data_IF_001908551016
#
_entry.id   IF_001908551016
#
_cell.length_a   1.000
_cell.length_b   1.000
_cell.length_c   1.000
_cell.angle_alpha   90.00
_cell.angle_beta   90.00
_cell.angle_gamma   90.00
#
_symmetry.space_group_name_H-M   'P 1'
#
loop_
_entity.id
_entity.type
_entity.pdbx_description
1 polymer ?
#
# COMPACT_ATOMS: atom_id res chain seq x y z
N UNK A 1 -4.57 -19.53 -20.95
CA UNK A 1 -3.46 -19.65 -19.62
C UNK A 1 -3.14 -17.85 -19.32
N UNK A 2 -2.90 -16.97 -20.36
CA UNK A 2 -2.47 -15.84 -20.10
C UNK A 2 -3.65 -15.13 -19.64
N UNK A 3 -4.55 -14.48 -20.45
CA UNK A 3 -5.47 -14.42 -19.79
C UNK A 3 -6.51 -14.58 -18.92
N UNK A 4 -6.57 -15.77 -18.46
CA UNK A 4 -6.88 -16.25 -16.92
C UNK A 4 -5.70 -15.51 -15.76
N UNK A 5 -4.58 -16.02 -15.70
CA UNK A 5 -3.50 -15.26 -15.08
C UNK A 5 -3.87 -13.44 -14.86
N UNK A 6 -3.87 -13.35 -15.86
CA UNK A 6 -4.18 -11.68 -16.05
C UNK A 6 -5.83 -11.60 -15.40
N UNK A 7 -6.57 -11.60 -15.37
CA UNK A 7 -8.05 -11.56 -15.04
C UNK A 7 -7.41 -11.93 -13.44
N UNK A 8 -7.25 -12.49 -12.68
CA UNK A 8 -7.11 -13.11 -11.31
C UNK A 8 -6.04 -11.83 -10.51
N UNK A 9 -5.50 -11.02 -10.62
CA UNK A 9 -4.09 -10.51 -10.66
C UNK A 9 -5.23 -9.00 -10.84
N UNK A 10 -5.56 -8.71 -11.54
CA UNK A 10 -6.43 -7.45 -11.86
C UNK A 10 -7.50 -7.85 -10.80
N UNK A 11 -8.41 -8.18 -10.73
CA UNK A 11 -9.61 -8.62 -9.62
C UNK A 11 -8.78 -8.47 -8.18
N UNK A 12 -7.53 -8.98 -7.54
CA UNK A 12 -6.60 -8.53 -6.39
C UNK A 12 -6.74 -7.58 -6.66
N UNK A 13 -6.27 -6.63 -7.48
CA UNK A 13 -5.40 -4.94 -7.60
C UNK A 13 -7.02 -4.03 -7.48
N UNK A 14 -8.17 -4.17 -8.14
CA UNK A 14 -8.99 -3.58 -7.94
C UNK A 14 -10.20 -3.83 -6.67
N UNK A 15 -9.94 -4.92 -5.77
CA UNK A 15 -10.52 -5.18 -4.83
C UNK A 15 -9.65 -4.49 -3.68
N UNK A 16 -8.63 -4.82 -4.25
CA UNK A 16 -7.13 -3.48 -2.71
C UNK A 16 -8.34 -2.07 -3.16
N UNK A 17 -8.33 -1.34 -3.76
CA UNK A 17 -8.67 -0.18 -3.97
C UNK A 17 -9.89 -0.08 -3.30
N UNK A 18 -11.06 -0.70 -3.79
CA UNK A 18 -12.34 -0.76 -3.76
C UNK A 18 -12.27 -0.92 -2.06
N UNK A 19 -11.88 -1.66 -1.42
CA UNK A 19 -12.10 -2.13 0.14
C UNK A 19 -11.27 -0.88 0.86
N UNK A 20 -10.25 -0.78 0.68
CA UNK A 20 -9.55 0.46 1.06
C UNK A 20 -10.41 1.87 1.51
N UNK A 21 -10.98 1.91 0.29
CA UNK A 21 -11.69 3.09 0.22
C UNK A 21 -12.92 3.01 0.51
N UNK A 22 -13.58 1.96 0.66
CA UNK A 22 -14.97 1.57 1.61
C UNK A 22 -15.31 1.51 2.71
N UNK A 23 -13.77 1.39 3.38
CA UNK A 23 -13.65 1.55 5.05
C UNK A 23 -13.28 2.47 5.14
N UNK A 24 -12.80 3.48 4.51
CA UNK A 24 -12.59 5.19 5.19
C UNK A 24 -14.10 5.40 4.85
N UNK A 25 -14.10 5.29 4.03
CA UNK A 25 -15.80 6.21 3.49
C UNK A 25 -17.15 5.39 3.52
N UNK A 26 -17.84 5.66 4.73
CA UNK A 26 -19.27 5.02 5.46
C UNK A 26 -20.42 5.40 4.01
N UNK A 27 -20.25 6.10 3.36
CA UNK A 27 -21.02 6.60 2.29
C UNK A 27 -20.76 5.68 0.74
N UNK A 28 -19.67 5.50 0.69
CA UNK A 28 -19.39 4.51 -0.48
C UNK A 28 -19.58 3.05 -0.66
N UNK A 29 -19.47 2.43 1.33
CA UNK A 29 -20.19 1.34 1.61
C UNK A 29 -20.96 1.11 1.59
N UNK A 30 -22.34 2.06 1.81
CA UNK A 30 -23.60 2.22 1.76
C UNK A 30 -23.81 2.00 -0.08
N UNK A 31 -23.13 2.65 -1.32
CA UNK A 31 -23.28 2.38 -2.78
C UNK A 31 -22.28 1.70 -3.20
N UNK A 32 -22.16 0.25 -2.80
CA UNK A 32 -20.81 -0.40 -3.24
C UNK A 32 -21.03 -0.50 -4.71
N UNK A 33 -22.08 -1.18 -5.29
CA UNK A 33 -22.19 -1.65 -6.72
C UNK A 33 -22.02 -0.37 -7.32
N UNK A 34 -22.46 1.47 -7.16
CA UNK A 34 -22.11 1.93 -7.80
C UNK A 34 -20.42 2.52 -8.14
N UNK A 35 -19.90 2.38 -6.71
CA UNK A 35 -18.75 2.60 -6.85
C UNK A 35 -18.06 1.36 -7.66
N UNK A 36 -18.06 0.13 -7.02
CA UNK A 36 -17.72 -1.04 -8.14
C UNK A 36 -17.50 -0.25 -9.89
N UNK A 37 -18.80 -0.01 -10.30
CA UNK A 37 -18.76 0.49 -11.87
C UNK A 37 -18.29 1.53 -11.99
N UNK A 38 -18.21 2.61 -10.78
CA UNK A 38 -17.22 3.85 -11.42
C UNK A 38 -15.84 3.66 -11.66
N UNK A 39 -15.67 2.88 -10.81
CA UNK A 39 -14.28 2.54 -10.54
C UNK A 39 -13.28 1.92 -11.63
N UNK A 40 -14.92 0.48 -12.26
CA UNK A 40 -14.33 -0.36 -13.48
C UNK A 40 -14.39 0.66 -14.52
N UNK A 41 -15.31 1.79 -14.52
CA UNK A 41 -14.97 2.46 -16.14
C UNK A 41 -13.70 3.54 -16.31
N UNK A 42 -13.47 3.97 -14.50
CA UNK A 42 -12.28 4.94 -15.10
C UNK A 42 -11.39 4.56 -15.14
N UNK A 43 -11.15 3.31 -14.77
CA UNK A 43 -9.71 1.80 -15.47
C UNK A 43 -9.95 2.30 -16.88
N UNK A 44 -10.97 1.45 -17.18
CA UNK A 44 -11.35 1.10 -18.57
C UNK A 44 -10.98 2.90 -19.21
N UNK A 45 -11.61 3.42 -19.08
CA UNK A 45 -11.16 5.21 -19.42
C UNK A 45 -9.59 5.21 -19.94
N UNK A 46 -8.70 5.22 -18.48
CA UNK A 46 -7.40 4.89 -18.55
C UNK A 46 -6.71 3.97 -19.75
N UNK A 47 -7.49 2.26 -19.46
CA UNK A 47 -7.16 1.30 -20.34
C UNK A 47 -6.86 1.88 -21.56
N UNK A 48 -8.15 2.70 -22.28
CA UNK A 48 -7.73 3.23 -23.86
C UNK A 48 -7.14 4.05 -24.39
N UNK A 49 -6.03 4.64 -23.43
CA UNK A 49 -4.94 5.21 -23.98
C UNK A 49 -4.12 4.06 -24.35
N UNK A 50 -3.82 3.12 -23.66
CA UNK A 50 -2.43 1.85 -23.89
C UNK A 50 -3.08 1.26 -24.68
N UNK A 51 -4.58 1.01 -25.67
CA UNK A 51 -4.74 0.40 -26.86
C UNK A 51 -4.35 1.03 -27.87
N UNK A 52 -3.81 2.59 -27.99
CA UNK A 52 -3.62 3.40 -28.79
C UNK A 52 -2.13 2.45 -30.23
N UNK A 53 -1.93 3.31 -31.17
CA UNK A 53 -0.96 2.77 -32.19
C UNK A 53 0.40 3.10 -30.98
N UNK A 54 0.29 4.23 -30.34
CA UNK A 54 1.69 4.21 -29.80
C UNK A 54 1.65 3.59 -28.24
N UNK A 55 0.65 2.76 -27.94
CA UNK A 55 0.13 2.20 -26.42
C UNK A 55 1.57 1.49 -25.76
N UNK A 56 2.04 0.77 -26.39
CA UNK A 56 3.22 0.26 -25.72
C UNK A 56 4.30 0.86 -25.55
N UNK A 57 4.49 2.13 -25.92
CA UNK A 57 5.68 3.24 -25.52
C UNK A 57 5.15 3.56 -24.14
N UNK A 58 4.05 3.68 -23.71
CA UNK A 58 2.64 4.19 -22.82
C UNK A 58 3.00 3.60 -21.47
N UNK A 59 2.28 1.56 -21.88
CA UNK A 59 3.22 1.11 -21.60
C UNK A 59 4.11 0.59 -20.43
N UNK A 60 4.95 0.88 -21.43
CA UNK A 60 6.55 0.64 -21.23
C UNK A 60 6.86 1.42 -20.21
N UNK A 61 6.62 2.82 -20.40
CA UNK A 61 6.42 4.60 -18.87
C UNK A 61 6.02 3.59 -18.13
N UNK A 62 4.86 3.43 -17.68
CA UNK A 62 3.70 3.24 -17.18
C UNK A 62 4.44 2.29 -16.27
N UNK A 63 4.96 0.98 -16.83
CA UNK A 63 5.69 -0.17 -15.66
C UNK A 63 6.57 -0.34 -15.28
N UNK A 64 7.49 0.85 -15.75
CA UNK A 64 8.61 1.62 -15.29
C UNK A 64 8.37 2.18 -13.85
N UNK A 65 7.86 3.41 -14.60
CA UNK A 65 8.19 4.06 -13.66
C UNK A 65 6.86 4.14 -12.36
N UNK A 66 5.93 3.75 -12.80
CA UNK A 66 4.06 3.50 -12.00
C UNK A 66 4.33 2.24 -11.28
N UNK A 67 4.76 0.99 -11.46
CA UNK A 67 4.59 -0.41 -11.03
C UNK A 67 6.05 -0.39 -10.28
N UNK A 68 7.23 -0.09 -10.84
CA UNK A 68 8.96 -0.76 -10.45
C UNK A 68 8.74 0.39 -9.46
N UNK A 69 9.13 1.54 -9.74
CA UNK A 69 9.91 2.18 -8.85
C UNK A 69 9.31 3.09 -7.95
N UNK A 70 7.86 3.09 -7.91
CA UNK A 70 6.74 3.10 -6.92
C UNK A 70 6.76 2.68 -6.01
N UNK A 71 6.37 1.12 -6.34
CA UNK A 71 5.39 0.44 -5.54
C UNK A 71 6.84 -0.28 -4.47
N UNK A 72 8.17 -0.29 -5.35
CA UNK A 72 9.31 -0.71 -4.70
C UNK A 72 9.68 0.56 -3.33
N UNK A 73 9.55 1.48 -3.57
CA UNK A 73 9.58 2.42 -2.81
C UNK A 73 8.31 2.18 -1.14
N UNK A 74 7.42 2.27 -1.81
CA UNK A 74 6.21 2.11 -0.86
C UNK A 74 6.72 0.95 0.11
N UNK A 75 7.05 -0.19 -0.44
CA UNK A 75 7.42 -1.23 0.49
C UNK A 75 8.35 -1.40 1.65
N UNK A 76 9.55 -0.35 0.44
CA UNK A 76 10.36 -0.31 1.82
C UNK A 76 10.23 1.03 2.84
N UNK A 77 9.16 1.60 2.67
CA UNK A 77 8.88 2.80 3.64
C UNK A 77 7.75 1.68 4.83
N UNK A 78 6.93 0.94 4.10
CA UNK A 78 5.73 -0.31 4.90
C UNK A 78 7.03 -1.36 5.60
N UNK A 79 7.93 -1.72 5.32
CA UNK A 79 9.03 -2.43 5.77
C UNK A 79 9.14 -2.03 6.77
N UNK A 80 10.06 -0.45 6.92
CA UNK A 80 10.62 0.07 7.89
C UNK A 80 9.76 0.38 8.43
N UNK A 81 8.32 0.67 8.52
CA UNK A 81 7.27 1.01 9.29
C UNK A 81 7.03 -0.30 10.19
N UNK A 82 6.67 -1.08 9.80
CA UNK A 82 6.28 -2.51 10.52
C UNK A 82 7.35 -2.89 11.28
N UNK A 83 9.03 -2.89 10.71
CA UNK A 83 10.16 -3.43 11.57
C UNK A 83 10.71 -2.54 12.39
N UNK A 84 10.94 -1.17 12.13
CA UNK A 84 11.51 -0.31 13.49
C UNK A 84 10.48 0.78 14.44
N UNK A 85 9.18 0.97 13.21
CA UNK A 85 8.49 2.12 14.22
C UNK A 85 7.10 1.37 15.29
N UNK A 86 6.63 0.00 14.63
CA UNK A 86 5.80 -0.66 15.28
C UNK A 86 6.66 -1.92 15.85
N UNK A 87 7.85 -2.51 15.45
CA UNK A 87 8.49 -3.42 15.91
C UNK A 87 8.18 -4.51 15.92
N UNK A 88 9.52 -5.61 15.88
CA UNK A 88 8.66 -6.86 15.49
C UNK A 88 8.31 -7.48 16.69
N UNK A 89 8.37 -7.40 18.06
CA UNK A 89 8.16 -8.02 19.16
C UNK A 89 6.93 -7.55 19.48
N UNK A 90 5.96 -6.54 18.31
CA UNK A 90 4.48 -6.50 18.88
C UNK A 90 3.95 -6.90 18.01
N UNK A 91 4.71 -6.87 16.65
CA UNK A 91 4.25 -7.84 15.35
C UNK A 91 3.74 -9.20 15.92
N UNK A 92 5.43 -10.00 16.39
CA UNK A 92 4.92 -11.20 17.07
C UNK A 92 3.98 -11.25 18.12
N UNK A 93 3.65 -10.77 18.37
CA UNK A 93 2.34 -10.80 19.76
C UNK A 93 1.10 -10.85 19.06
N UNK A 94 0.93 -9.84 17.95
CA UNK A 94 -0.26 -9.54 17.27
C UNK A 94 -0.50 -11.00 16.43
N UNK A 95 0.54 -11.54 16.04
CA UNK A 95 0.40 -13.06 14.73
C UNK A 95 0.68 -14.02 15.88
N UNK A 96 0.48 -14.17 17.20
CA UNK A 96 0.49 -14.92 18.33
C UNK A 96 -1.17 -15.16 18.59
N UNK A 97 -1.66 -13.98 18.69
CA UNK A 97 -3.01 -13.87 18.96
C UNK A 97 -4.13 -14.02 17.84
N UNK A 98 -3.75 -13.89 16.51
CA UNK A 98 -4.61 -14.45 15.43
C UNK A 98 -4.42 -16.11 15.08
N UNK A 99 -3.11 -16.25 14.96
CA UNK A 99 -2.94 -17.74 15.02
C UNK A 99 -2.72 -18.73 15.99
N UNK A 100 -2.54 -18.58 17.36
CA UNK A 100 -2.37 -19.20 18.49
C UNK A 100 -0.95 -19.33 18.34
N UNK A 101 0.33 -19.56 17.84
CA UNK A 101 1.23 -20.04 17.64
C UNK A 101 2.30 -18.24 17.72
N UNK A 102 3.51 -18.31 18.51
CA UNK A 102 4.54 -17.19 18.19
C UNK A 102 5.48 -17.75 17.22
N UNK A 103 5.94 -16.59 16.26
CA UNK A 103 6.64 -16.84 15.39
C UNK A 103 8.10 -17.00 15.34
N UNK A 104 8.84 -17.82 15.04
CA UNK A 104 10.07 -18.42 15.26
C UNK A 104 11.43 -17.35 15.11
N UNK A 105 12.11 -17.04 15.72
CA UNK A 105 13.38 -16.19 15.73
C UNK A 105 13.79 -15.73 14.35
N UNK A 106 14.18 -16.96 13.44
CA UNK A 106 14.37 -16.69 11.66
C UNK A 106 13.33 -16.12 11.16
N UNK A 107 11.97 -16.32 11.71
CA UNK A 107 10.57 -15.01 10.76
C UNK A 107 11.58 -13.48 11.55
N UNK A 108 11.77 -13.63 12.81
CA UNK A 108 11.87 -12.17 13.07
C UNK A 108 12.94 -11.63 12.98
N UNK A 109 14.01 -12.05 12.65
CA UNK A 109 15.60 -11.78 11.82
C UNK A 109 14.96 -11.15 10.47
N UNK A 110 14.02 -11.89 9.79
CA UNK A 110 13.95 -11.99 8.50
C UNK A 110 13.62 -10.40 8.21
N UNK A 111 12.08 -10.37 8.59
CA UNK A 111 11.54 -9.05 8.93
C UNK A 111 12.30 -7.66 9.60
N UNK A 112 13.15 -8.13 10.51
CA UNK A 112 13.77 -6.59 11.10
C UNK A 112 15.05 -6.47 10.45
N UNK A 113 15.48 -7.26 9.61
CA UNK A 113 17.10 -6.84 8.91
C UNK A 113 16.74 -7.41 7.87
N UNK A 114 16.33 -8.71 7.34
CA UNK A 114 16.53 -9.28 5.68
C UNK A 114 15.72 -8.27 4.78
N UNK A 115 14.76 -8.25 4.92
CA UNK A 115 13.66 -7.58 3.99
C UNK A 115 14.03 -6.38 3.86
N UNK A 116 14.06 -5.06 5.04
CA UNK A 116 14.43 -3.94 4.55
C UNK A 116 15.79 -3.68 4.33
N UNK A 117 16.86 -4.83 4.02
CA UNK A 117 18.10 -4.39 3.77
C UNK A 117 18.19 -4.57 2.01
N UNK A 118 17.68 -5.99 1.97
CA UNK A 118 17.08 -6.52 0.66
C UNK A 118 16.03 -5.45 -0.27
N UNK A 119 15.52 -4.60 0.07
CA UNK A 119 14.56 -3.90 -0.17
C UNK A 119 15.36 -2.73 -0.71
N UNK A 120 16.24 -2.26 0.12
CA UNK A 120 17.14 -1.00 0.22
C UNK A 120 18.08 -1.51 -1.07
N UNK A 121 18.67 -2.76 -1.33
CA UNK A 121 19.56 -2.89 -2.33
C UNK A 121 18.74 -2.53 -3.67
N UNK A 122 17.56 -3.30 -3.68
CA UNK A 122 17.03 -3.05 -5.42
C UNK A 122 16.75 -1.65 -5.06
N UNK A 123 16.23 -1.20 -4.52
CA UNK A 123 16.07 0.07 -4.47
C UNK A 123 16.87 1.26 -5.32
N UNK A 124 18.16 1.36 -4.05
CA UNK A 124 19.47 1.78 -4.84
C UNK A 124 19.63 1.37 -6.61
N UNK A 125 20.01 -0.03 -6.57
CA UNK A 125 19.87 -0.57 -7.94
C UNK A 125 19.13 -0.18 -9.16
N UNK A 126 17.99 0.06 -8.72
CA UNK A 126 16.91 0.71 -9.42
C UNK A 126 17.16 2.24 -10.05
N UNK A 127 17.88 2.75 -8.73
CA UNK A 127 17.87 4.65 -8.81
C UNK A 127 19.14 4.66 -9.96
N UNK A 128 20.28 3.99 -9.72
CA UNK A 128 21.73 3.61 -10.33
C UNK A 128 21.16 3.21 -11.79
N UNK A 129 19.93 2.54 -12.07
CA UNK A 129 20.23 2.53 -13.36
C UNK A 129 19.05 2.91 -14.35
N UNK A 130 18.44 3.67 -13.38
CA UNK A 130 17.50 4.61 -14.47
C UNK A 130 18.41 5.58 -15.48
N UNK A 131 18.89 5.48 -15.85
CA UNK A 131 19.64 6.22 -17.03
C UNK A 131 18.99 6.21 -18.28
N UNK A 132 17.77 6.70 -18.82
CA UNK A 132 17.66 6.62 -20.24
C UNK A 132 16.61 5.50 -20.56
N UNK A 133 15.38 5.34 -20.21
CA UNK A 133 14.48 4.62 -20.79
C UNK A 133 14.38 4.42 -22.32
N UNK A 134 14.33 3.15 -22.70
CA UNK A 134 14.82 2.64 -24.40
C UNK A 134 13.91 1.87 -24.73
N UNK A 135 13.17 1.69 -25.40
CA UNK A 135 12.51 0.61 -26.04
C UNK A 135 13.05 0.35 -27.18
N UNK A 136 13.40 -1.18 -27.68
CA UNK A 136 14.11 -1.15 -28.79
C UNK A 136 14.97 -0.13 -29.50
N UNK A 137 14.78 0.23 -30.78
CA UNK A 137 15.68 1.18 -31.29
C UNK A 137 15.05 2.55 -30.72
N UNK A 138 14.23 2.87 -30.01
CA UNK A 138 13.47 4.10 -29.36
C UNK A 138 13.80 4.26 -28.40
N UNK A 139 15.31 5.53 -28.62
CA UNK A 139 15.22 6.53 -26.72
C UNK A 139 14.08 6.97 -26.53
N UNK A 140 14.01 7.49 -25.49
CA UNK A 140 12.58 8.05 -24.93
C UNK A 140 12.81 9.83 -24.85
N UNK A 141 12.60 10.51 -25.34
CA UNK A 141 12.80 12.36 -25.00
C UNK A 141 12.80 12.20 -24.04
N UNK A 142 13.76 13.15 -23.38
CA UNK A 142 13.73 13.94 -21.96
C UNK A 142 12.23 14.54 -21.55
N UNK A 143 11.51 15.20 -21.94
CA UNK A 143 9.87 15.82 -21.34
C UNK A 143 9.52 14.03 -20.92
N UNK A 144 9.49 12.83 -21.66
CA UNK A 144 9.09 11.37 -21.17
C UNK A 144 9.36 11.06 -19.99
N UNK A 145 10.69 11.17 -19.22
CA UNK A 145 11.24 10.94 -18.28
C UNK A 145 10.82 12.20 -17.14
N UNK A 146 10.72 13.05 -17.43
CA UNK A 146 10.02 13.64 -16.29
C UNK A 146 8.96 13.41 -16.04
N UNK A 147 7.76 13.41 -16.85
CA UNK A 147 6.59 12.87 -16.64
C UNK A 147 6.45 11.47 -16.00
N UNK A 148 7.49 10.24 -16.37
CA UNK A 148 7.59 9.42 -15.48
C UNK A 148 7.79 9.34 -14.21
N UNK A 149 9.09 10.23 -13.61
CA UNK A 149 9.20 10.77 -12.36
C UNK A 149 8.27 12.00 -11.65
N UNK A 150 7.35 12.14 -12.82
CA UNK A 150 6.66 13.02 -12.08
C UNK A 150 5.13 11.91 -11.46
N UNK A 151 4.62 11.09 -12.24
CA UNK A 151 3.87 9.94 -11.99
C UNK A 151 4.58 9.11 -10.51
N UNK A 152 5.42 8.59 -10.88
CA UNK A 152 6.19 7.92 -9.61
C UNK A 152 6.23 8.44 -8.02
N UNK A 153 6.74 10.05 -8.59
CA UNK A 153 6.91 11.24 -7.08
C UNK A 153 5.57 11.38 -6.64
N UNK A 154 4.23 11.52 -8.01
CA UNK A 154 2.94 11.65 -7.49
C UNK A 154 2.39 10.51 -6.02
N UNK A 155 2.97 9.57 -6.00
CA UNK A 155 2.17 8.21 -5.33
C UNK A 155 3.22 8.43 -4.40
N UNK A 156 4.58 8.36 -4.30
CA UNK A 156 5.53 8.39 -3.25
C UNK A 156 5.08 9.18 -2.20
N UNK A 157 5.18 10.73 -2.68
CA UNK A 157 4.50 12.06 -1.44
C UNK A 157 3.64 11.76 -0.80
N UNK A 158 2.55 10.99 -1.46
CA UNK A 158 1.12 10.82 -0.42
C UNK A 158 1.20 10.27 1.20
N UNK A 159 2.35 9.59 1.02
CA UNK A 159 2.55 9.28 2.45
C UNK A 159 3.32 10.06 3.44
N UNK A 160 4.58 10.86 2.84
CA UNK A 160 5.44 11.85 3.81
C UNK A 160 4.05 13.09 3.98
N UNK A 161 3.69 13.57 2.82
CA UNK A 161 2.42 14.56 2.83
C UNK A 161 1.27 13.96 3.82
N UNK A 162 1.01 13.27 4.15
CA UNK A 162 -0.03 12.50 5.30
C UNK A 162 0.48 12.98 6.55
N UNK A 163 1.61 12.40 6.94
CA UNK A 163 2.62 12.32 8.02
C UNK A 163 2.85 14.42 8.55
N UNK A 164 3.18 14.57 7.68
CA UNK A 164 3.20 15.79 7.74
C UNK A 164 2.14 16.57 8.48
N UNK A 165 0.86 16.63 7.59
CA UNK A 165 -0.49 16.44 7.79
C UNK A 165 -1.14 16.44 8.93
N UNK A 166 -1.14 15.34 9.74
CA UNK A 166 -0.99 14.53 11.11
C UNK A 166 -0.35 15.12 12.23
N UNK A 167 1.17 15.66 11.64
CA UNK A 167 2.34 16.26 12.55
C UNK A 167 1.61 17.39 13.08
N UNK A 168 1.20 18.35 11.87
CA UNK A 168 1.11 19.08 12.05
C UNK A 168 -0.69 19.68 12.80
N UNK A 169 -1.73 18.59 12.40
CA UNK A 169 -2.83 18.76 13.25
C UNK A 169 -2.92 18.32 14.65
N UNK A 170 -1.88 17.72 14.91
CA UNK A 170 -1.59 17.45 16.66
C UNK A 170 -1.75 18.48 17.48
N UNK A 171 -2.78 18.91 18.70
CA UNK A 171 -2.22 19.79 19.32
C UNK A 171 -1.44 19.56 20.43
N UNK A 172 -0.01 19.88 20.68
CA UNK A 172 0.62 19.42 21.74
C UNK A 172 1.92 20.07 21.55
N UNK A 173 3.00 20.36 23.08
CA UNK A 173 4.32 21.01 22.90
C UNK A 173 5.26 19.72 22.49
N UNK A 174 6.79 19.84 21.50
CA UNK A 174 7.03 19.02 20.60
C UNK A 174 7.81 17.69 21.61
N UNK A 175 8.00 18.02 22.80
CA UNK A 175 8.55 16.93 23.75
C UNK A 175 7.29 16.14 24.13
N UNK A 176 6.30 16.25 24.14
CA UNK A 176 5.10 15.25 23.83
C UNK A 176 4.66 14.65 23.42
N UNK A 177 4.84 15.26 21.86
CA UNK A 177 4.59 14.30 20.89
C UNK A 177 5.45 13.26 20.32
N UNK A 178 6.87 13.37 20.64
CA UNK A 178 7.78 12.14 20.70
C UNK A 178 7.69 11.50 21.70
N UNK A 179 7.24 11.67 23.06
CA UNK A 179 6.77 10.74 23.92
C UNK A 179 5.91 9.81 24.20
N UNK A 180 4.58 10.16 23.10
CA UNK A 180 3.05 9.60 22.72
C UNK A 180 3.66 9.64 21.39
N UNK A 181 4.47 8.09 21.15
CA UNK A 181 4.79 7.68 19.93
C UNK A 181 3.50 7.58 19.35
N UNK A 182 3.53 8.25 18.27
CA UNK A 182 3.00 8.54 17.15
C UNK A 182 2.97 7.38 15.90
N UNK A 183 1.76 7.15 14.92
CA UNK A 183 0.23 7.35 15.16
C UNK A 183 -0.54 5.97 15.03
N UNK A 184 0.82 4.61 15.79
CA UNK A 184 0.03 3.24 15.49
C UNK A 184 -1.02 2.82 16.96
N UNK A 185 -0.42 3.59 18.08
CA UNK A 185 -1.46 3.48 19.10
C UNK A 185 -2.94 2.99 18.71
N UNK A 186 -3.25 3.83 17.68
CA UNK A 186 -4.66 4.33 17.06
C UNK A 186 -5.65 2.81 17.02
N UNK A 187 -4.30 1.77 16.38
CA UNK A 187 -4.77 0.47 15.97
C UNK A 187 -5.22 -0.34 17.38
N UNK A 188 -4.44 -0.20 18.68
CA UNK A 188 -5.03 -1.25 19.84
C UNK A 188 -6.56 -0.04 20.82
N UNK A 189 -6.70 1.12 20.26
CA UNK A 189 -8.27 0.99 20.63
C UNK A 189 -9.60 1.20 19.77
N UNK A 190 -9.42 1.01 18.88
CA UNK A 190 -10.74 0.07 17.86
C UNK A 190 -10.74 -1.50 18.56
N UNK A 191 -9.99 -2.17 18.63
CA UNK A 191 -9.66 -3.31 19.33
C UNK A 191 -10.32 -3.57 20.77
N UNK A 192 -9.56 -2.49 21.65
CA UNK A 192 -10.58 -2.70 22.98
C UNK A 192 -11.73 -2.10 23.39
N UNK A 193 -12.42 -1.07 22.32
CA UNK A 193 -13.76 -0.33 22.12
C UNK A 193 -14.99 -1.61 22.25
N UNK A 194 -14.46 -2.35 21.37
CA UNK A 194 -15.85 -3.41 21.51
C UNK A 194 -16.59 -4.15 22.44
N UNK A 195 -15.61 -4.19 24.00
CA UNK A 195 -15.94 -4.76 24.92
C UNK A 195 -16.65 -3.91 25.92
N UNK A 196 -16.22 -2.43 25.55
CA UNK A 196 -16.96 -1.79 26.65
C UNK A 196 -17.93 -0.53 25.83
N UNK A 197 -19.57 -0.56 25.86
CA UNK A 197 -20.31 -0.09 25.67
C UNK A 197 -19.99 1.18 26.55
N UNK A 198 -19.94 2.89 25.29
CA UNK A 198 -20.60 3.83 25.52
C UNK A 198 -20.68 4.86 24.89
N UNK A 199 -21.55 5.08 24.14
CA UNK A 199 -21.80 6.42 23.41
C UNK A 199 -20.57 7.22 22.41
N UNK A 200 -21.49 7.18 21.32
CA UNK A 200 -20.91 8.79 20.53
C UNK A 200 -19.63 9.69 20.53
N UNK A 201 -18.95 9.94 19.89
CA UNK A 201 -18.51 11.21 19.15
C UNK A 201 -17.28 10.66 18.27
N UNK A 202 -17.52 11.61 17.15
CA UNK A 202 -17.14 11.17 15.84
C UNK A 202 -15.85 11.16 15.62
N UNK A 203 -14.84 10.64 16.06
CA UNK A 203 -13.36 10.70 15.66
C UNK A 203 -12.91 10.27 14.00
N UNK A 204 -13.00 11.43 13.49
CA UNK A 204 -12.13 10.98 11.91
C UNK A 204 -11.03 10.44 11.78
N UNK A 205 -11.30 9.02 11.82
CA UNK A 205 -10.00 8.31 11.47
C UNK A 205 -9.63 8.47 9.60
N UNK A 206 -9.46 9.95 9.34
CA UNK A 206 -9.23 9.96 7.77
C UNK A 206 -8.07 9.80 7.63
N UNK A 207 -8.06 8.89 6.38
CA UNK A 207 -6.13 8.52 6.00
C UNK A 207 -4.94 7.99 6.35
N UNK A 208 -5.08 7.77 7.28
CA UNK A 208 -3.80 6.22 8.00
C UNK A 208 -3.97 5.17 7.26
N UNK A 209 -5.33 4.71 7.11
CA UNK A 209 -5.32 3.33 6.40
C UNK A 209 -5.34 2.96 4.49
N UNK A 210 -5.14 4.22 3.73
CA UNK A 210 -5.08 4.14 2.76
C UNK A 210 -3.53 3.47 2.11
N UNK A 211 -2.79 3.42 2.93
CA UNK A 211 -1.52 2.30 2.25
C UNK A 211 -1.65 0.99 2.83
N UNK A 212 -1.81 1.34 4.01
CA UNK A 212 -1.34 -0.18 4.70
C UNK A 212 -2.27 -1.32 4.41
N UNK A 213 -3.42 -0.86 3.71
CA UNK A 213 -4.26 -1.99 3.32
C UNK A 213 -3.47 -2.84 2.29
N UNK A 214 -2.16 -2.51 1.49
CA UNK A 214 -2.13 -3.29 0.53
C UNK A 214 -1.19 -4.38 1.35
N UNK A 215 -0.89 -4.44 2.55
CA UNK A 215 -0.21 -5.67 3.65
C UNK A 215 -1.37 -6.17 3.79
N UNK A 216 -2.57 -5.67 4.30
CA UNK A 216 -3.72 -6.69 4.97
C UNK A 216 -4.19 -7.22 4.00
N UNK A 217 -4.02 -7.25 2.24
CA UNK A 217 -4.61 -7.85 1.56
C UNK A 217 -4.31 -9.71 1.62
N UNK A 218 -2.96 -9.65 2.20
CA UNK A 218 -2.12 -10.72 2.74
C UNK A 218 -2.59 -11.23 3.47
N UNK A 219 -3.45 -10.60 4.77
CA UNK A 219 -4.27 -11.65 5.49
C UNK A 219 -5.57 -12.12 5.41
N UNK A 220 -6.38 -11.32 4.78
CA UNK A 220 -7.73 -11.44 3.95
C UNK A 220 -7.48 -12.98 3.39
N UNK A 221 -6.61 -13.14 2.96
CA UNK A 221 -6.98 -14.59 2.39
C UNK A 221 -6.99 -15.91 2.77
N UNK A 222 -6.69 -15.68 4.42
CA UNK A 222 -7.02 -16.95 5.47
C UNK A 222 -8.01 -17.02 6.34
N UNK A 223 -8.95 -16.28 5.53
CA UNK A 223 -10.50 -16.07 6.72
C UNK A 223 -11.68 -16.60 5.41
N UNK A 224 -11.26 -17.36 4.99
CA UNK A 224 -12.98 -18.34 4.33
C UNK A 224 -12.89 -19.22 5.01
N UNK A 225 -13.85 -20.29 5.55
CA UNK A 225 -14.07 -21.07 6.17
C UNK A 225 -14.68 -22.28 5.36
N UNK A 226 -14.11 -22.09 3.90
CA UNK A 226 -14.41 -23.53 2.84
C UNK A 226 -13.31 -23.34 1.96
N UNK A 227 -12.81 -24.51 2.47
CA UNK A 227 -12.04 -25.06 1.61
C UNK A 227 -11.13 -24.99 0.11
N UNK A 228 -10.68 -24.30 -0.16
CA UNK A 228 -10.27 -24.83 -1.85
C UNK A 228 -8.79 -24.05 -1.44
N UNK A 229 -7.86 -25.16 -0.86
CA UNK A 229 -6.30 -25.10 -1.23
C UNK A 229 -6.17 -25.61 -2.09
N UNK A 230 -5.44 -25.07 -3.17
CA UNK A 230 -4.70 -25.39 -4.27
C UNK A 230 -5.04 -25.91 -5.32
N UNK A 231 -5.35 -25.04 -6.22
CA UNK A 231 -4.16 -25.36 -7.88
C UNK A 231 -3.69 -23.92 -8.76
#
# INVERSE_FOLDING_TARGET
>A
MLLTLGIDSSMGGMEAVITGLSDDFKILKKNRKLFTFATAFGTFLVALFCITNGGIYVLTLLDNYAAGTSILFGVLIEAIGVSWFYGVDRFSEDIERMMGFKPGLYWRLCWKFVSPTFLLVVVIASIVTSTGLSYDDYVFPSWSNVIGWGVALSSMMFVPIYAIYKFLSMPGTFKQLLQKKMPFYCLRIVHNNNNTGLRHSPLKVNHVLTFSNLALICQIKCDSPSGFCLM
#
